data_IF_431497631778
#
_entry.id   IF_431497631778
#
_cell.length_a   1.000
_cell.length_b   1.000
_cell.length_c   1.000
_cell.angle_alpha   90.00
_cell.angle_beta   90.00
_cell.angle_gamma   90.00
#
_symmetry.space_group_name_H-M   'P 1'
#
loop_
_entity.id
_entity.type
_entity.pdbx_description
1 polymer ?
#
# COMPACT_ATOMS: atom_id res chain seq x y z
N UNK A 1 -38.71 -23.11 -5.77
CA UNK A 1 -37.10 -23.30 -4.96
C UNK A 1 -37.33 -24.36 -4.87
N UNK A 2 -35.93 -25.10 -4.89
CA UNK A 2 -35.80 -26.61 -5.16
C UNK A 2 -35.62 -27.41 -3.90
N UNK A 3 -35.97 -28.20 -3.42
CA UNK A 3 -35.53 -29.18 -2.11
C UNK A 3 -34.35 -29.36 -2.24
N UNK A 4 -33.93 -29.85 -3.62
CA UNK A 4 -32.74 -30.53 -4.17
C UNK A 4 -31.58 -29.35 -3.82
N UNK A 5 -31.80 -28.52 -3.96
CA UNK A 5 -30.83 -27.22 -3.39
C UNK A 5 -30.07 -27.20 -2.15
N UNK A 6 -31.37 -27.48 -1.14
CA UNK A 6 -31.37 -27.50 0.35
C UNK A 6 -30.29 -29.14 0.93
N UNK A 7 -30.36 -30.19 0.52
CA UNK A 7 -29.94 -30.94 0.45
C UNK A 7 -28.86 -31.24 -0.05
N UNK A 8 -28.36 -30.75 -1.50
CA UNK A 8 -26.69 -30.69 -1.31
C UNK A 8 -26.04 -29.61 -0.42
N UNK A 9 -26.39 -28.10 -0.31
CA UNK A 9 -26.04 -27.29 0.92
C UNK A 9 -25.91 -28.52 2.24
N UNK A 10 -26.68 -28.96 3.06
CA UNK A 10 -26.91 -29.56 3.53
C UNK A 10 -25.19 -31.03 3.84
N UNK A 11 -25.01 -31.78 2.70
CA UNK A 11 -23.82 -32.10 2.46
C UNK A 11 -22.63 -31.71 2.22
N UNK A 12 -23.06 -30.19 1.21
CA UNK A 12 -21.89 -29.73 1.24
C UNK A 12 -21.00 -29.24 2.80
N UNK A 13 -22.02 -28.56 3.70
CA UNK A 13 -21.68 -28.67 5.07
C UNK A 13 -21.45 -29.63 5.99
N UNK A 14 -22.27 -30.74 5.78
CA UNK A 14 -21.42 -32.11 6.68
C UNK A 14 -20.08 -32.35 5.97
N UNK A 15 -19.22 -31.67 5.16
CA UNK A 15 -18.07 -31.77 5.04
C UNK A 15 -17.19 -30.39 5.14
N UNK A 16 -17.06 -29.45 5.99
CA UNK A 16 -16.70 -28.09 6.78
C UNK A 16 -16.93 -28.76 8.37
N UNK A 17 -15.68 -28.14 8.90
CA UNK A 17 -15.77 -27.72 10.31
C UNK A 17 -16.87 -26.83 10.82
N UNK A 18 -17.83 -26.87 11.86
CA UNK A 18 -18.60 -26.05 12.71
C UNK A 18 -17.71 -25.59 13.56
N UNK A 19 -18.12 -24.49 13.30
CA UNK A 19 -17.04 -23.65 14.47
C UNK A 19 -18.09 -23.04 15.74
N UNK A 20 -17.17 -22.89 16.67
CA UNK A 20 -18.08 -22.51 18.18
C UNK A 20 -18.80 -21.15 17.84
N UNK A 21 -19.50 -20.26 18.12
CA UNK A 21 -20.44 -19.71 18.52
C UNK A 21 -19.66 -17.91 18.29
N UNK A 22 -19.80 -16.75 17.53
CA UNK A 22 -19.15 -15.85 17.46
C UNK A 22 -19.22 -14.66 18.92
N UNK A 23 -17.64 -14.12 18.93
CA UNK A 23 -17.42 -13.69 20.21
C UNK A 23 -18.18 -12.20 20.22
N UNK A 24 -19.13 -12.21 20.74
CA UNK A 24 -19.48 -10.56 20.78
C UNK A 24 -18.80 -9.29 21.60
N UNK A 25 -19.20 -8.16 21.32
CA UNK A 25 -18.24 -6.96 21.73
C UNK A 25 -19.16 -6.33 22.96
N UNK A 26 -18.65 -5.95 24.22
CA UNK A 26 -19.36 -5.05 25.16
C UNK A 26 -19.21 -3.62 24.90
N UNK A 27 -18.35 -3.53 23.68
CA UNK A 27 -18.15 -1.87 23.43
C UNK A 27 -19.54 -1.84 22.42
N UNK A 28 -19.96 -0.87 22.15
CA UNK A 28 -20.97 -0.56 21.29
C UNK A 28 -20.28 -0.28 19.99
N UNK A 29 -19.62 0.60 19.92
CA UNK A 29 -18.84 1.19 19.40
C UNK A 29 -18.05 0.10 18.34
N UNK A 30 -17.67 -0.56 18.97
CA UNK A 30 -16.25 -1.90 18.10
C UNK A 30 -17.81 -2.74 17.45
N UNK A 31 -18.69 -2.85 17.66
CA UNK A 31 -19.62 -3.59 17.10
C UNK A 31 -20.06 -2.18 15.56
N UNK A 32 -19.84 -1.00 14.98
CA UNK A 32 -20.30 -0.47 14.49
C UNK A 32 -18.92 -0.23 13.64
N UNK A 33 -17.88 -0.31 14.01
CA UNK A 33 -16.64 0.15 13.78
C UNK A 33 -16.41 -1.21 12.74
N UNK A 34 -16.33 -2.68 13.29
CA UNK A 34 -16.00 -4.14 12.43
C UNK A 34 -17.11 -3.91 11.63
N UNK A 35 -18.71 -3.66 11.61
CA UNK A 35 -19.40 -3.99 10.65
C UNK A 35 -19.16 -2.98 9.57
N UNK A 36 -18.80 -1.54 9.44
CA UNK A 36 -18.42 -0.81 8.81
C UNK A 36 -17.58 -0.88 7.97
N UNK A 37 -16.13 -1.43 8.70
CA UNK A 37 -15.27 -1.32 8.42
C UNK A 37 -14.92 -2.79 7.64
N UNK A 38 -15.45 -3.96 7.61
CA UNK A 38 -15.68 -5.32 6.64
C UNK A 38 -16.13 -5.29 5.81
N UNK A 39 -16.30 -3.80 5.06
CA UNK A 39 -17.04 -3.77 3.59
C UNK A 39 -15.77 -3.96 2.68
N UNK A 40 -15.83 -4.86 1.94
CA UNK A 40 -14.77 -5.07 0.82
C UNK A 40 -13.52 -4.84 0.97
N UNK A 41 -13.07 -5.60 1.98
CA UNK A 41 -11.20 -5.76 2.65
C UNK A 41 -11.21 -7.06 3.49
N UNK A 42 -10.00 -7.36 3.22
CA UNK A 42 -9.32 -8.80 3.99
C UNK A 42 -9.85 -8.73 5.57
N UNK A 43 -10.26 -9.33 5.95
CA UNK A 43 -10.57 -8.89 7.26
C UNK A 43 -9.31 -9.16 8.31
N UNK A 44 -8.97 -10.04 8.76
CA UNK A 44 -7.59 -10.33 8.90
C UNK A 44 -6.26 -9.15 8.97
N UNK A 45 -6.44 -8.89 7.81
CA UNK A 45 -5.15 -7.74 7.49
C UNK A 45 -5.46 -6.21 7.44
N UNK A 46 -6.43 -6.15 7.26
CA UNK A 46 -7.39 -4.89 7.10
C UNK A 46 -8.05 -4.30 8.31
N UNK A 47 -9.14 -5.43 8.99
CA UNK A 47 -10.30 -4.82 10.25
C UNK A 47 -9.59 -4.96 11.26
N UNK A 48 -9.33 -6.23 11.72
CA UNK A 48 -8.68 -6.71 12.86
C UNK A 48 -7.86 -5.51 13.32
N UNK A 49 -6.13 -5.03 12.55
CA UNK A 49 -5.77 -4.32 13.49
C UNK A 49 -6.21 -2.97 13.44
N UNK A 50 -7.12 -2.32 12.87
CA UNK A 50 -8.02 -1.03 13.05
C UNK A 50 -8.72 -1.44 14.60
N UNK A 51 -9.68 -2.26 14.47
CA UNK A 51 -10.13 -2.66 15.65
C UNK A 51 -9.35 -2.72 17.18
N UNK A 52 -8.16 -3.38 17.22
CA UNK A 52 -7.28 -3.39 18.29
C UNK A 52 -6.67 -1.97 18.57
N UNK A 53 -6.22 -1.38 17.45
CA UNK A 53 -5.82 0.11 17.81
C UNK A 53 -6.65 0.83 18.39
N UNK A 54 -7.96 0.85 18.19
CA UNK A 54 -9.10 1.25 18.26
C UNK A 54 -9.27 1.52 20.18
N UNK A 55 -9.17 -0.23 19.69
CA UNK A 55 -9.90 -0.75 21.64
C UNK A 55 -8.32 -0.61 22.64
N UNK A 56 -7.35 -0.77 22.06
CA UNK A 56 -5.96 -0.43 22.74
C UNK A 56 -5.64 1.48 23.55
N UNK A 57 -5.92 2.40 21.96
CA UNK A 57 -5.52 3.64 22.09
C UNK A 57 -6.78 4.37 22.92
N UNK A 58 -7.86 4.03 22.66
CA UNK A 58 -9.14 5.16 22.91
C UNK A 58 -10.03 4.24 23.37
N UNK A 59 -9.73 3.55 24.81
CA UNK A 59 -10.79 2.44 25.41
C UNK A 59 -11.97 3.36 26.03
N UNK A 60 -11.68 4.74 26.54
CA UNK A 60 -12.70 5.86 26.99
C UNK A 60 -13.78 5.82 25.78
N UNK A 61 -13.64 5.74 24.85
CA UNK A 61 -14.80 5.91 23.45
C UNK A 61 -16.20 4.37 23.76
N UNK A 62 -16.67 4.24 24.37
CA UNK A 62 -17.05 3.30 25.11
C UNK A 62 -18.81 3.48 24.71
N UNK A 63 -19.16 4.28 24.57
CA UNK A 63 -20.66 4.76 24.30
C UNK A 63 -20.89 5.50 23.12
N UNK A 64 -22.36 6.06 22.08
CA UNK A 64 -22.66 6.05 21.04
C UNK A 64 -22.72 7.72 21.02
N UNK A 65 -22.65 8.16 22.27
CA UNK A 65 -22.53 9.51 22.33
C UNK A 65 -20.91 10.17 22.30
N UNK A 66 -19.96 9.34 23.17
CA UNK A 66 -18.49 9.40 22.84
C UNK A 66 -18.53 9.51 21.22
N UNK A 67 -18.65 8.48 20.93
CA UNK A 67 -18.31 7.74 19.28
C UNK A 67 -18.40 9.36 18.49
N UNK A 68 -19.92 9.90 18.29
CA UNK A 68 -20.78 10.89 17.57
C UNK A 68 -20.07 12.07 18.18
N UNK A 69 -19.89 12.37 19.40
CA UNK A 69 -19.44 14.06 19.75
C UNK A 69 -17.98 13.35 19.45
N UNK A 70 -17.09 12.68 19.46
CA UNK A 70 -15.62 12.67 18.57
C UNK A 70 -15.33 12.83 17.41
N UNK A 71 -16.45 12.08 16.72
CA UNK A 71 -16.36 12.00 14.83
C UNK A 71 -17.24 13.77 14.74
N UNK A 72 -17.52 14.48 15.52
CA UNK A 72 -18.34 15.38 15.09
C UNK A 72 -17.22 15.91 15.68
N UNK A 73 -16.47 16.46 16.48
CA UNK A 73 -15.66 17.52 17.21
C UNK A 73 -14.28 17.40 16.16
N UNK A 74 -13.98 16.13 15.31
CA UNK A 74 -12.65 15.91 14.36
C UNK A 74 -13.00 16.29 13.26
N UNK A 75 -14.09 16.11 12.62
CA UNK A 75 -14.72 16.29 10.95
C UNK A 75 -15.12 14.76 10.89
N UNK A 76 -16.22 14.07 10.19
CA UNK A 76 -15.96 12.81 9.78
C UNK A 76 -14.99 12.21 8.92
N UNK A 77 -14.42 12.94 7.84
CA UNK A 77 -13.64 12.77 7.06
C UNK A 77 -12.11 12.46 7.20
N UNK A 78 -11.79 12.54 8.63
CA UNK A 78 -10.72 12.81 9.58
C UNK A 78 -10.45 11.61 11.13
N UNK A 79 -11.99 11.25 11.03
CA UNK A 79 -11.89 10.47 12.27
C UNK A 79 -11.32 9.24 11.87
N UNK A 80 -11.48 8.42 10.69
CA UNK A 80 -10.70 7.27 10.30
C UNK A 80 -9.24 7.24 10.40
N UNK A 81 -8.59 8.23 9.67
CA UNK A 81 -7.29 8.47 9.82
C UNK A 81 -6.43 8.77 11.26
N UNK A 82 -7.44 9.29 11.99
CA UNK A 82 -6.78 9.53 13.14
C UNK A 82 -7.16 8.52 14.61
N UNK A 83 -8.35 7.67 14.51
CA UNK A 83 -9.15 6.48 15.46
C UNK A 83 -8.70 5.54 15.13
N UNK A 84 -8.70 5.43 13.88
CA UNK A 84 -8.41 3.86 12.52
C UNK A 84 -7.36 3.89 12.21
N UNK A 85 -6.02 4.44 12.18
CA UNK A 85 -5.01 4.39 11.38
C UNK A 85 -5.31 4.02 9.89
N UNK A 86 -6.61 4.65 9.62
CA UNK A 86 -7.41 4.06 8.23
C UNK A 86 -7.41 5.34 7.30
N UNK A 87 -6.59 5.20 5.76
CA UNK A 87 -6.96 6.26 5.00
C UNK A 87 -7.83 6.48 3.99
N UNK A 88 -9.12 6.69 4.40
CA UNK A 88 -10.49 6.75 3.63
C UNK A 88 -11.37 6.97 4.42
N UNK A 89 -11.70 8.82 4.02
CA UNK A 89 -12.10 9.53 4.75
C UNK A 89 -14.05 9.33 4.58
N UNK A 90 -14.23 8.65 3.92
CA UNK A 90 -15.75 8.72 4.07
C UNK A 90 -16.14 7.36 4.35
N UNK A 91 -15.60 6.34 5.45
CA UNK A 91 -15.87 5.66 6.25
C UNK A 91 -16.64 6.35 7.51
N UNK A 92 -15.89 7.52 7.90
CA UNK A 92 -16.39 8.39 9.45
C UNK A 92 -17.55 8.79 9.39
N UNK A 93 -18.12 9.12 7.72
CA UNK A 93 -19.05 9.47 7.69
C UNK A 93 -20.38 8.65 8.01
N UNK A 94 -19.76 7.12 7.67
CA UNK A 94 -20.93 6.02 7.36
C UNK A 94 -20.58 5.33 9.05
N UNK A 95 -19.78 5.13 9.78
CA UNK A 95 -19.99 5.26 11.51
C UNK A 95 -20.79 6.44 11.94
N UNK A 96 -20.85 7.73 11.28
CA UNK A 96 -21.29 8.51 12.10
C UNK A 96 -22.99 8.25 11.94
N UNK A 97 -23.45 8.02 10.70
CA UNK A 97 -24.73 7.99 10.48
C UNK A 97 -25.34 6.55 11.14
N UNK A 98 -24.79 5.61 11.32
CA UNK A 98 -24.88 4.65 11.66
C UNK A 98 -24.84 4.56 13.20
N UNK A 99 -24.22 5.59 14.07
CA UNK A 99 -23.96 5.55 15.83
C UNK A 99 -25.33 6.42 15.42
N UNK A 100 -25.86 7.48 14.74
CA UNK A 100 -26.62 8.47 15.53
C UNK A 100 -27.91 7.57 15.15
N UNK A 101 -28.35 6.59 13.72
CA UNK A 101 -29.56 5.88 13.72
C UNK A 101 -29.57 4.86 15.00
N UNK A 102 -28.38 4.51 15.89
CA UNK A 102 -28.75 3.26 16.80
C UNK A 102 -29.23 4.26 18.15
N UNK A 103 -28.31 5.53 17.99
CA UNK A 103 -28.56 6.32 19.49
C UNK A 103 -30.22 6.89 19.21
N UNK A 104 -30.87 7.18 18.00
CA UNK A 104 -31.76 7.97 18.01
C UNK A 104 -33.14 6.38 18.40
N UNK A 105 -32.14 5.40 18.11
CA UNK A 105 -33.51 4.28 18.29
C UNK A 105 -33.54 3.43 19.83
N UNK A 106 -32.67 3.35 20.42
CA UNK A 106 -32.13 2.88 21.29
C UNK A 106 -33.45 2.88 22.36
N UNK A 107 -34.17 3.45 22.74
CA UNK A 107 -35.35 3.43 23.55
C UNK A 107 -35.25 3.72 24.84
N UNK A 108 -34.64 4.43 25.24
CA UNK A 108 -34.31 4.48 26.98
C UNK A 108 -33.35 3.38 27.34
N UNK A 109 -32.97 2.38 26.77
CA UNK A 109 -31.81 1.46 27.12
C UNK A 109 -30.58 1.91 27.05
N UNK A 110 -29.66 1.65 27.65
CA UNK A 110 -28.15 1.62 27.60
C UNK A 110 -27.76 1.12 26.19
N UNK A 111 -26.72 1.86 25.66
CA UNK A 111 -26.26 1.73 23.93
C UNK A 111 -26.95 0.28 23.35
N UNK A 112 -25.40 -0.76 23.95
CA UNK A 112 -25.54 -1.89 23.45
C UNK A 112 -26.70 -2.73 23.90
N UNK A 113 -27.69 -2.47 24.64
CA UNK A 113 -29.00 -2.82 24.77
C UNK A 113 -30.19 -2.62 23.89
N UNK A 114 -29.71 -1.07 23.87
CA UNK A 114 -30.78 -0.59 22.71
C UNK A 114 -30.79 -0.88 20.79
N UNK A 115 -29.34 -1.15 21.10
CA UNK A 115 -28.91 -1.60 19.83
C UNK A 115 -29.23 -3.10 19.16
N UNK A 116 -29.14 -3.80 20.45
CA UNK A 116 -29.58 -5.22 20.41
C UNK A 116 -31.23 -5.44 20.10
N UNK A 117 -31.96 -4.27 21.14
CA UNK A 117 -33.07 -3.88 20.92
C UNK A 117 -34.29 -3.76 19.31
N UNK A 118 -33.24 -2.66 19.31
CA UNK A 118 -33.58 -2.38 17.69
C UNK A 118 -33.39 -3.05 16.62
N UNK A 119 -32.06 -3.75 16.70
CA UNK A 119 -32.10 -5.28 15.48
C UNK A 119 -32.68 -6.23 15.43
N UNK A 120 -33.73 -6.41 16.77
CA UNK A 120 -34.67 -7.42 17.19
C UNK A 120 -35.62 -6.88 16.21
N UNK A 121 -35.69 -5.61 16.04
CA UNK A 121 -37.25 -4.88 15.52
C UNK A 121 -37.74 -5.46 13.87
N UNK A 122 -39.01 -5.06 13.73
CA UNK A 122 -39.14 -5.67 12.06
C UNK A 122 -38.74 -4.22 11.03
N UNK A 123 -38.78 -2.99 11.93
CA UNK A 123 -37.96 -1.95 11.05
C UNK A 123 -36.45 -2.01 10.54
N UNK A 124 -35.62 -2.29 11.45
CA UNK A 124 -34.05 -2.27 11.53
C UNK A 124 -33.64 -2.52 9.91
N UNK A 125 -33.88 -3.70 9.34
CA UNK A 125 -33.24 -3.48 7.97
C UNK A 125 -34.09 -2.76 7.29
N UNK A 126 -34.94 -2.02 7.20
CA UNK A 126 -35.28 -0.92 6.53
C UNK A 126 -35.16 0.53 6.67
N UNK A 127 -34.56 1.08 8.19
CA UNK A 127 -33.90 1.97 8.64
C UNK A 127 -32.13 1.86 8.15
N UNK A 128 -31.75 0.89 8.83
CA UNK A 128 -30.71 0.59 8.23
C UNK A 128 -29.66 0.77 7.20
N UNK A 129 -30.78 0.32 6.37
CA UNK A 129 -30.05 0.29 4.68
C UNK A 129 -30.16 1.86 4.45
N UNK A 130 -30.81 3.09 5.13
CA UNK A 130 -31.59 4.22 4.88
C UNK A 130 -29.65 5.00 4.99
N UNK A 131 -28.13 4.51 5.55
CA UNK A 131 -27.82 4.97 6.10
C UNK A 131 -26.53 4.99 4.46
N UNK A 132 -26.06 5.78 4.10
CA UNK A 132 -25.38 5.72 3.10
C UNK A 132 -24.22 4.90 3.25
N UNK A 133 -24.34 3.64 2.00
CA UNK A 133 -22.93 2.90 2.13
C UNK A 133 -23.08 1.63 2.89
N UNK A 134 -24.22 1.39 3.68
CA UNK A 134 -24.82 0.32 4.21
C UNK A 134 -25.31 -0.73 3.34
N UNK A 135 -25.44 -1.85 2.57
CA UNK A 135 -26.40 -2.37 1.35
C UNK A 135 -26.55 -4.27 2.72
N UNK A 136 -26.94 -4.54 2.06
CA UNK A 136 -27.54 -6.30 2.68
C UNK A 136 -26.62 -6.81 3.55
N UNK A 137 -25.42 -6.76 2.51
CA UNK A 137 -24.12 -8.12 3.47
C UNK A 137 -24.04 -6.99 4.82
N UNK A 138 -23.50 -5.57 5.25
CA UNK A 138 -23.16 -4.78 6.22
C UNK A 138 -24.33 -5.24 6.99
N UNK A 139 -25.89 -4.49 7.29
CA UNK A 139 -26.87 -4.56 7.36
C UNK A 139 -26.78 -5.78 8.51
N UNK A 140 -27.17 -7.10 7.77
CA UNK A 140 -27.10 -8.31 8.59
C UNK A 140 -26.18 -8.46 9.22
N UNK A 141 -24.68 -8.61 9.03
CA UNK A 141 -23.44 -8.61 9.73
C UNK A 141 -23.53 -7.78 10.86
N UNK A 142 -23.90 -6.49 10.73
CA UNK A 142 -24.44 -5.56 12.19
C UNK A 142 -25.58 -6.70 12.98
N UNK A 143 -26.64 -7.05 12.48
CA UNK A 143 -27.68 -7.89 13.20
C UNK A 143 -26.43 -8.96 13.55
N UNK A 144 -26.14 -9.90 13.24
CA UNK A 144 -25.25 -10.74 13.79
C UNK A 144 -24.39 -10.65 14.68
N UNK A 145 -23.16 -9.79 14.53
CA UNK A 145 -22.51 -9.02 16.08
C UNK A 145 -23.83 -8.52 16.70
N UNK A 146 -25.00 -8.36 16.77
CA UNK A 146 -25.89 -7.83 17.86
C UNK A 146 -26.45 -9.15 18.65
N UNK A 147 -26.15 -10.28 17.98
CA UNK A 147 -27.00 -11.76 18.49
C UNK A 147 -27.86 -11.70 17.58
N UNK A 148 -28.57 -11.25 16.47
CA UNK A 148 -29.42 -11.43 15.61
C UNK A 148 -28.84 -13.00 14.51
N UNK A 149 -30.35 -14.03 15.12
CA UNK A 149 -29.53 -15.40 14.24
C UNK A 149 -29.76 -15.07 12.70
N UNK A 150 -28.95 -14.51 11.22
CA UNK A 150 -29.02 -14.44 10.31
C UNK A 150 -27.76 -14.38 9.74
N UNK A 151 -27.80 -14.72 8.45
CA UNK A 151 -26.35 -14.47 7.32
C UNK A 151 -26.36 -13.13 6.89
N UNK A 152 -24.51 -13.60 6.74
CA UNK A 152 -24.44 -12.43 5.88
C UNK A 152 -23.91 -12.70 4.74
N UNK A 153 -24.82 -12.28 3.49
CA UNK A 153 -24.86 -12.86 2.41
C UNK A 153 -23.45 -11.66 1.44
N UNK A 154 -22.29 -12.13 1.76
CA UNK A 154 -21.10 -11.97 1.18
C UNK A 154 -20.52 -12.54 0.06
N UNK A 155 -19.39 -11.97 -0.36
CA UNK A 155 -18.62 -12.92 -1.43
C UNK A 155 -18.09 -14.63 -1.39
N UNK A 156 -18.33 -15.17 0.70
CA UNK A 156 -17.57 -15.44 0.38
C UNK A 156 -18.58 -16.86 0.42
N UNK A 157 -19.91 -16.29 1.13
CA UNK A 157 -21.43 -17.10 1.49
C UNK A 157 -22.02 -16.89 -0.14
N UNK A 158 -21.94 -16.37 -0.75
CA UNK A 158 -22.33 -16.27 -2.07
C UNK A 158 -21.82 -17.17 -3.08
N UNK A 159 -20.48 -17.23 -2.54
CA UNK A 159 -19.25 -18.58 -3.34
C UNK A 159 -19.72 -19.83 -3.24
N UNK A 160 -19.83 -20.07 -1.87
CA UNK A 160 -20.09 -21.14 -1.28
C UNK A 160 -21.05 -21.68 -1.75
N UNK A 161 -22.32 -21.15 -2.08
CA UNK A 161 -23.76 -21.53 -2.34
C UNK A 161 -23.89 -21.38 -3.33
N UNK A 162 -23.17 -20.64 -4.49
CA UNK A 162 -23.14 -21.23 -6.03
C UNK A 162 -22.65 -22.08 -6.07
N UNK A 163 -21.72 -22.14 -5.86
CA UNK A 163 -20.46 -23.83 -6.25
C UNK A 163 -21.25 -24.89 -5.67
N UNK A 164 -22.11 -25.00 -4.90
CA UNK A 164 -22.45 -25.81 -4.22
C UNK A 164 -23.89 -26.42 -5.42
N UNK A 165 -24.50 -25.63 -5.41
CA UNK A 165 -25.84 -25.64 -6.48
C UNK A 165 -25.58 -25.90 -7.70
N UNK A 166 -24.49 -25.49 -8.40
CA UNK A 166 -23.81 -24.98 -9.43
C UNK A 166 -24.77 -24.01 -10.29
N UNK A 167 -25.09 -22.97 -9.80
CA UNK A 167 -25.84 -21.95 -10.08
C UNK A 167 -25.29 -21.10 -9.47
N UNK A 168 -25.51 -19.32 -10.36
CA UNK A 168 -25.60 -17.91 -9.67
C UNK A 168 -26.97 -17.98 -8.52
N UNK A 169 -26.65 -17.26 -7.38
CA UNK A 169 -27.67 -17.04 -6.32
C UNK A 169 -27.75 -15.48 -6.09
N UNK A 170 -28.71 -14.72 -5.98
CA UNK A 170 -28.62 -13.68 -5.59
C UNK A 170 -28.31 -13.38 -3.86
N UNK A 171 -28.19 -12.26 -3.16
CA UNK A 171 -27.78 -12.19 -1.92
C UNK A 171 -29.15 -12.79 -1.07
N UNK A 172 -30.31 -12.02 -1.81
CA UNK A 172 -31.88 -12.49 -0.48
C UNK A 172 -31.91 -14.10 -1.24
N UNK A 173 -31.71 -14.60 -2.40
CA UNK A 173 -31.83 -16.07 -2.26
C UNK A 173 -30.36 -16.81 -1.09
N UNK A 174 -29.27 -16.44 -1.22
CA UNK A 174 -28.39 -16.93 -0.28
C UNK A 174 -28.24 -16.65 0.87
N UNK A 175 -29.81 -15.91 1.33
CA UNK A 175 -29.95 -15.63 2.69
C UNK A 175 -30.97 -16.78 2.77
N UNK A 176 -32.54 -16.97 1.75
CA UNK A 176 -33.21 -18.04 2.34
C UNK A 176 -32.50 -19.17 2.43
N UNK A 177 -31.60 -19.30 1.27
CA UNK A 177 -31.19 -21.03 0.93
C UNK A 177 -30.33 -21.27 2.47
N UNK A 178 -30.14 -20.53 3.09
CA UNK A 178 -28.84 -20.91 4.60
C UNK A 178 -30.03 -20.86 5.67
N UNK A 179 -30.50 -19.84 5.88
CA UNK A 179 -31.55 -19.61 6.75
C UNK A 179 -32.30 -21.22 6.51
N UNK A 180 -32.91 -21.35 5.42
CA UNK A 180 -34.16 -23.10 5.65
C UNK A 180 -33.00 -24.27 5.88
N UNK A 181 -31.85 -23.83 5.14
CA UNK A 181 -30.56 -25.01 5.30
C UNK A 181 -30.33 -25.23 6.65
N UNK A 182 -29.94 -24.40 7.44
CA UNK A 182 -29.71 -24.12 9.04
C UNK A 182 -30.90 -24.41 10.00
N UNK A 183 -32.48 -24.24 9.85
CA UNK A 183 -33.47 -24.54 9.88
C UNK A 183 -33.52 -26.23 10.15
N UNK A 184 -33.40 -27.07 9.10
CA UNK A 184 -33.23 -28.11 8.65
C UNK A 184 -32.25 -28.92 9.35
N UNK A 185 -31.04 -28.48 9.60
CA UNK A 185 -30.15 -28.99 10.47
C UNK A 185 -30.12 -29.07 12.06
N UNK A 186 -30.97 -27.89 12.38
CA UNK A 186 -31.53 -27.68 13.96
C UNK A 186 -30.39 -26.84 14.15
N UNK A 187 -29.61 -25.69 13.87
CA UNK A 187 -28.36 -25.23 13.58
C UNK A 187 -28.72 -23.67 13.60
N UNK A 188 -27.81 -22.63 14.73
CA UNK A 188 -27.81 -21.22 13.69
C UNK A 188 -27.71 -20.83 12.76
N UNK A 189 -27.79 -20.39 12.11
CA UNK A 189 -27.63 -19.56 10.77
C UNK A 189 -26.38 -18.98 10.34
N UNK A 190 -25.75 -18.13 11.79
CA UNK A 190 -25.09 -17.18 12.17
C UNK A 190 -23.55 -17.97 12.27
N UNK A 191 -24.10 -19.33 12.88
CA UNK A 191 -23.09 -20.20 13.29
C UNK A 191 -22.28 -20.74 11.54
N UNK A 192 -23.34 -21.57 10.94
CA UNK A 192 -23.58 -21.77 9.68
C UNK A 192 -22.34 -20.63 8.85
N UNK A 193 -23.21 -19.24 9.01
CA UNK A 193 -22.22 -18.43 8.16
C UNK A 193 -20.91 -18.06 9.02
N UNK A 194 -20.50 -18.23 9.99
CA UNK A 194 -19.31 -17.67 10.33
C UNK A 194 -18.53 -19.38 10.02
N UNK A 195 -18.69 -20.60 9.88
CA UNK A 195 -18.27 -21.77 9.41
C UNK A 195 -17.88 -21.65 7.73
N UNK A 196 -19.08 -21.59 6.87
CA UNK A 196 -18.61 -21.10 5.62
C UNK A 196 -17.33 -20.21 5.67
N UNK A 197 -17.69 -19.01 6.21
CA UNK A 197 -16.80 -17.63 6.12
C UNK A 197 -15.19 -18.41 6.34
N UNK A 198 -14.96 -18.58 7.56
CA UNK A 198 -13.85 -19.28 8.17
C UNK A 198 -12.92 -20.35 6.95
N UNK A 199 -14.05 -21.37 6.69
CA UNK A 199 -13.77 -22.22 5.67
C UNK A 199 -13.52 -21.71 4.40
N UNK A 200 -14.16 -20.77 3.95
CA UNK A 200 -14.04 -20.05 2.31
C UNK A 200 -12.90 -18.87 2.10
N UNK A 201 -12.56 -18.20 3.25
CA UNK A 201 -11.52 -17.10 3.31
C UNK A 201 -10.25 -18.29 4.29
N UNK A 202 -10.19 -18.64 4.41
CA UNK A 202 -8.72 -19.90 4.64
C UNK A 202 -8.31 -21.09 2.79
N UNK A 203 -7.38 -20.26 2.35
CA UNK A 203 -6.79 -21.03 0.67
C UNK A 203 -6.73 -22.54 0.96
N UNK A 204 -5.94 -22.66 2.19
CA UNK A 204 -5.70 -24.25 2.56
C UNK A 204 -6.69 -25.39 3.16
N UNK A 205 -7.70 -24.81 3.31
CA UNK A 205 -8.96 -25.09 3.39
C UNK A 205 -9.77 -25.84 2.11
N UNK A 206 -9.33 -25.04 1.04
CA UNK A 206 -9.66 -25.38 -0.42
C UNK A 206 -8.66 -26.54 -1.04
N UNK A 207 -7.49 -26.03 -0.53
CA UNK A 207 -6.84 -27.14 -1.51
C UNK A 207 -6.33 -28.94 -0.86
N UNK A 208 -7.57 -28.80 0.73
CA UNK A 208 -7.61 -30.02 1.12
C UNK A 208 -8.59 -30.61 0.76
N UNK A 209 -9.85 -30.13 0.24
CA UNK A 209 -11.08 -30.08 -0.47
C UNK A 209 -10.62 -31.21 -2.12
N UNK A 210 -9.82 -30.15 -2.82
CA UNK A 210 -8.89 -30.77 -4.11
C UNK A 210 -8.54 -32.44 -3.47
N UNK A 211 -7.96 -32.48 -2.57
CA UNK A 211 -6.69 -33.11 -2.39
C UNK A 211 -7.67 -34.79 -1.96
N UNK A 212 -9.02 -34.57 -1.38
CA UNK A 212 -9.73 -35.62 -0.79
C UNK A 212 -10.70 -36.35 -1.73
N UNK A 213 -10.88 -35.72 -2.92
CA UNK A 213 -11.33 -36.26 -4.24
C UNK A 213 -13.22 -36.63 -3.80
N UNK A 214 -13.56 -35.70 -3.12
CA UNK A 214 -15.05 -35.59 -3.16
C UNK A 214 -16.15 -35.25 -4.18
N UNK A 215 -15.33 -34.51 -5.26
CA UNK A 215 -15.79 -34.17 -6.79
C UNK A 215 -15.41 -35.43 -7.55
N UNK A 216 -16.09 -36.81 -7.46
CA UNK A 216 -16.08 -37.51 -8.58
C UNK A 216 -17.40 -37.56 -9.35
N UNK A 217 -17.28 -37.21 -10.41
CA UNK A 217 -18.51 -37.20 -11.25
C UNK A 217 -18.89 -35.87 -12.25
N UNK A 218 -17.69 -34.70 -12.40
CA UNK A 218 -17.93 -33.68 -13.35
C UNK A 218 -16.30 -33.36 -13.94
N UNK A 219 -16.04 -33.52 -14.79
CA UNK A 219 -14.82 -33.03 -15.75
C UNK A 219 -14.09 -31.97 -15.34
N UNK A 220 -12.97 -32.05 -14.55
CA UNK A 220 -12.57 -30.69 -13.76
C UNK A 220 -12.54 -29.20 -14.29
N UNK A 221 -14.18 -28.83 -14.14
CA UNK A 221 -13.78 -26.85 -14.25
C UNK A 221 -13.23 -26.19 -13.26
N UNK A 222 -11.96 -25.91 -14.02
CA UNK A 222 -11.03 -25.70 -13.25
C UNK A 222 -10.88 -23.60 -13.10
N UNK A 223 -11.66 -23.81 -11.43
CA UNK A 223 -11.96 -22.93 -10.88
C UNK A 223 -10.52 -22.53 -9.97
N UNK A 224 -9.81 -21.15 -10.94
CA UNK A 224 -8.45 -20.83 -9.91
C UNK A 224 -9.32 -19.66 -8.45
N UNK A 225 -8.55 -20.13 -6.96
CA UNK A 225 -8.22 -18.90 -6.17
C UNK A 225 -6.75 -18.68 -6.89
N UNK A 226 -6.87 -17.36 -7.00
CA UNK A 226 -5.91 -17.11 -8.01
C UNK A 226 -4.56 -16.77 -7.27
N UNK A 227 -3.73 -17.33 -6.96
CA UNK A 227 -2.22 -17.83 -6.68
C UNK A 227 -1.47 -18.16 -7.55
N UNK A 228 -1.46 -17.43 -8.39
CA UNK A 228 -0.51 -18.17 -9.77
C UNK A 228 0.47 -18.69 -9.34
N UNK A 229 0.23 -20.20 -9.31
CA UNK A 229 1.59 -20.81 -9.01
C UNK A 229 2.69 -20.62 -9.92
N UNK A 230 3.68 -21.55 -9.55
CA UNK A 230 5.28 -21.35 -9.92
C UNK A 230 5.06 -21.65 -11.33
N UNK A 231 4.01 -22.51 -11.59
CA UNK A 231 3.82 -23.62 -13.13
C UNK A 231 3.29 -22.24 -13.87
N UNK A 232 1.78 -21.89 -13.19
CA UNK A 232 1.51 -20.81 -13.96
C UNK A 232 2.14 -19.01 -14.45
N UNK A 233 2.84 -19.35 -13.57
CA UNK A 233 3.79 -17.87 -13.49
C UNK A 233 4.65 -18.07 -14.94
N UNK A 234 5.27 -19.22 -15.05
CA UNK A 234 5.94 -20.03 -16.24
C UNK A 234 4.85 -19.79 -17.80
N UNK A 235 4.09 -20.30 -16.88
CA UNK A 235 3.26 -20.35 -18.01
C UNK A 235 2.91 -19.57 -18.78
N UNK A 236 2.22 -18.23 -17.79
CA UNK A 236 1.98 -16.81 -18.27
C UNK A 236 3.30 -16.34 -18.76
N UNK A 237 4.20 -16.24 -17.91
CA UNK A 237 5.53 -15.50 -18.80
C UNK A 237 5.53 -15.90 -20.15
N UNK A 238 5.49 -17.56 -20.72
CA UNK A 238 5.92 -18.31 -21.81
C UNK A 238 4.79 -17.45 -22.78
N UNK A 239 3.46 -17.24 -22.61
CA UNK A 239 2.26 -16.45 -23.09
C UNK A 239 2.90 -15.16 -23.00
N UNK A 240 3.15 -14.31 -22.43
CA UNK A 240 3.33 -12.37 -22.65
C UNK A 240 4.91 -12.62 -23.26
N UNK A 241 5.97 -13.32 -23.20
CA UNK A 241 6.76 -13.54 -24.37
C UNK A 241 6.76 -13.55 -25.74
N UNK A 242 5.90 -15.08 -26.10
CA UNK A 242 5.26 -14.62 -27.38
C UNK A 242 4.32 -14.04 -27.93
N UNK A 243 3.33 -13.41 -27.23
CA UNK A 243 2.90 -11.92 -27.53
C UNK A 243 3.34 -11.21 -27.60
N UNK A 244 4.71 -10.57 -26.95
CA UNK A 244 5.89 -9.78 -27.53
C UNK A 244 6.37 -9.45 -28.79
N UNK A 245 6.96 -11.04 -29.05
CA UNK A 245 7.52 -11.43 -30.00
C UNK A 245 6.64 -11.37 -31.01
N UNK A 246 5.32 -11.45 -31.20
CA UNK A 246 4.33 -11.15 -32.03
C UNK A 246 4.08 -9.83 -32.55
N UNK A 247 3.99 -8.85 -31.46
CA UNK A 247 3.34 -7.57 -31.71
C UNK A 247 4.98 -6.79 -32.29
N UNK A 248 6.43 -7.19 -32.03
CA UNK A 248 7.58 -6.60 -32.39
C UNK A 248 7.66 -7.17 -34.04
N UNK A 249 6.93 -8.22 -34.45
CA UNK A 249 7.22 -9.12 -35.34
C UNK A 249 5.87 -7.91 -36.32
N UNK A 250 5.01 -7.51 -35.37
CA UNK A 250 4.10 -7.02 -36.41
C UNK A 250 4.49 -4.94 -36.43
N UNK A 251 5.93 -5.22 -36.55
CA UNK A 251 6.89 -3.50 -36.09
C UNK A 251 6.12 -2.48 -35.32
N UNK A 252 4.95 -3.14 -34.03
CA UNK A 252 5.21 -2.37 -32.54
C UNK A 252 6.31 -1.52 -32.31
N UNK A 253 5.99 -0.43 -31.96
CA UNK A 253 7.34 0.15 -31.41
C UNK A 253 7.52 -0.30 -29.64
N UNK A 254 8.57 -0.68 -29.31
CA UNK A 254 8.63 -1.17 -28.35
C UNK A 254 8.35 -0.15 -26.99
N UNK A 255 8.38 0.78 -27.74
CA UNK A 255 7.80 2.18 -26.32
C UNK A 255 6.68 1.86 -26.26
N UNK A 256 5.92 1.49 -26.86
CA UNK A 256 4.14 1.64 -26.80
C UNK A 256 3.95 0.42 -26.33
N UNK A 257 4.89 -0.76 -25.45
CA UNK A 257 4.72 -1.87 -25.16
C UNK A 257 5.18 -2.22 -23.83
N UNK A 258 4.82 -1.14 -23.04
CA UNK A 258 5.14 -0.74 -21.96
C UNK A 258 4.18 -1.33 -21.04
N UNK A 259 3.10 -1.62 -20.96
CA UNK A 259 2.37 -2.74 -19.90
C UNK A 259 2.97 -4.24 -20.53
N UNK A 260 3.11 -4.41 -21.46
CA UNK A 260 3.52 -5.84 -21.80
C UNK A 260 4.56 -6.18 -21.28
N UNK A 261 5.58 -5.32 -21.52
CA UNK A 261 7.22 -5.18 -20.76
C UNK A 261 7.09 -4.89 -19.46
N UNK A 262 6.15 -4.39 -18.71
CA UNK A 262 5.99 -4.11 -17.58
C UNK A 262 5.90 -5.77 -17.04
N UNK A 263 4.96 -6.39 -17.41
CA UNK A 263 3.98 -7.77 -16.88
C UNK A 263 5.23 -8.77 -17.41
N UNK A 264 5.88 -9.16 -17.89
CA UNK A 264 6.93 -9.67 -18.38
C UNK A 264 8.19 -9.83 -17.17
N UNK A 265 8.65 -8.38 -16.93
CA UNK A 265 9.37 -8.16 -15.82
C UNK A 265 9.00 -8.51 -14.83
N UNK A 266 7.70 -8.10 -14.07
CA UNK A 266 6.70 -9.34 -13.13
C UNK A 266 7.19 -10.71 -12.62
N UNK A 267 6.52 -11.21 -13.74
CA UNK A 267 6.21 -12.75 -14.07
C UNK A 267 7.59 -12.96 -14.02
N UNK A 268 8.89 -12.66 -14.65
CA UNK A 268 10.16 -13.10 -14.52
C UNK A 268 10.90 -12.82 -13.21
N UNK A 269 10.32 -11.56 -12.44
CA UNK A 269 11.09 -11.62 -11.11
C UNK A 269 9.97 -12.52 -10.01
N UNK A 270 8.89 -12.93 -10.19
CA UNK A 270 8.33 -13.97 -9.56
C UNK A 270 8.80 -15.26 -9.62
N UNK A 271 8.84 -15.81 -10.68
CA UNK A 271 9.71 -16.63 -11.19
C UNK A 271 10.93 -17.08 -10.76
N UNK A 272 11.97 -16.11 -10.86
CA UNK A 272 13.59 -15.59 -10.60
C UNK A 272 13.32 -16.16 -8.83
N UNK A 273 13.15 -15.75 -8.22
CA UNK A 273 12.78 -15.38 -6.28
C UNK A 273 11.66 -16.82 -5.88
N UNK A 274 11.44 -17.44 -7.01
CA UNK A 274 10.21 -18.28 -6.20
C UNK A 274 9.07 -18.01 -5.24
N UNK A 275 8.89 -16.89 -6.24
CA UNK A 275 8.20 -15.87 -5.08
C UNK A 275 6.26 -15.98 -5.91
N UNK A 276 5.44 -15.42 -5.77
CA UNK A 276 4.40 -14.76 -5.68
C UNK A 276 3.79 -13.53 -6.23
N UNK A 277 3.49 -13.30 -7.51
CA UNK A 277 2.76 -11.83 -7.99
C UNK A 277 2.00 -11.24 -6.52
N UNK A 278 2.09 -10.12 -6.52
CA UNK A 278 1.39 -9.14 -5.60
C UNK A 278 -0.34 -9.74 -5.91
N UNK A 279 -0.93 -9.51 -4.95
CA UNK A 279 -2.68 -10.15 -5.26
C UNK A 279 -3.49 -8.83 -4.84
N UNK A 280 -3.64 -7.85 -4.53
CA UNK A 280 -4.11 -6.51 -4.47
C UNK A 280 -4.30 -5.95 -5.54
N UNK A 281 -5.27 -5.17 -6.43
CA UNK A 281 -5.35 -4.12 -7.54
C UNK A 281 -5.11 -3.21 -6.79
N UNK A 282 -4.45 -2.80 -5.52
CA UNK A 282 -3.87 -1.55 -5.06
C UNK A 282 -2.59 -1.52 -4.33
N UNK A 283 -2.08 -2.72 -4.69
CA UNK A 283 -0.86 -2.34 -3.89
C UNK A 283 0.35 -1.51 -3.78
N UNK A 284 0.93 -0.61 -2.19
CA UNK A 284 1.80 0.28 -2.29
C UNK A 284 3.35 0.01 -2.41
N UNK A 285 3.30 0.01 -3.59
CA UNK A 285 4.31 0.12 -4.70
C UNK A 285 5.67 -1.18 -4.75
N UNK A 286 5.07 -2.22 -4.44
CA UNK A 286 6.01 -3.12 -4.84
C UNK A 286 5.04 -4.10 -5.89
N UNK A 287 5.31 -5.72 -6.50
CA UNK A 287 5.00 -6.08 -7.50
C UNK A 287 4.92 -7.50 -6.92
N UNK A 288 5.96 -8.19 -6.47
CA UNK A 288 6.02 -9.36 -6.46
C UNK A 288 6.25 -9.75 -4.71
N UNK A 289 6.20 -10.99 -4.37
CA UNK A 289 6.45 -11.22 -2.79
C UNK A 289 7.47 -12.31 -3.51
N UNK A 290 8.80 -12.60 -2.62
CA UNK A 290 9.49 -13.72 -2.53
C UNK A 290 9.02 -14.69 -1.59
N UNK A 291 10.02 -15.80 -1.99
CA UNK A 291 9.51 -17.13 -1.09
C UNK A 291 9.79 -16.66 0.31
N UNK A 292 10.78 -15.85 1.01
CA UNK A 292 10.84 -15.24 2.11
C UNK A 292 9.83 -14.60 2.64
N UNK A 293 8.10 -14.30 1.86
CA UNK A 293 7.81 -13.14 2.16
C UNK A 293 8.53 -11.64 2.20
N UNK A 294 9.14 -11.35 1.68
CA UNK A 294 9.70 -10.11 1.26
C UNK A 294 8.99 -9.19 -0.13
N UNK A 295 9.13 -7.90 -0.03
CA UNK A 295 8.33 -7.52 -1.04
C UNK A 295 8.94 -6.50 -1.95
N UNK A 296 8.87 -7.02 -3.50
CA UNK A 296 9.96 -6.29 -4.44
C UNK A 296 9.11 -5.53 -5.52
N UNK A 297 9.50 -4.25 -5.36
CA UNK A 297 8.74 -3.98 -6.19
C UNK A 297 10.00 -3.86 -7.67
N UNK A 298 9.06 -3.94 -8.98
CA UNK A 298 9.74 -4.44 -10.17
C UNK A 298 9.66 -2.54 -11.35
N UNK A 299 10.74 -2.92 -11.74
CA UNK A 299 10.66 -1.52 -12.78
C UNK A 299 11.41 -2.47 -13.81
N UNK A 300 10.94 -2.12 -14.92
CA UNK A 300 10.81 -2.57 -16.55
C UNK A 300 11.50 -1.29 -17.36
N UNK A 301 11.85 -1.09 -18.40
CA UNK A 301 12.44 -0.66 -19.40
C UNK A 301 12.90 -1.17 -20.53
N UNK A 302 12.10 -0.77 -21.80
CA UNK A 302 12.55 -1.01 -23.14
C UNK A 302 13.24 -0.15 -23.80
N UNK A 303 14.19 1.47 -22.83
CA UNK A 303 14.84 2.13 -23.15
C UNK A 303 16.63 1.83 -23.23
N UNK A 304 17.66 2.08 -24.42
CA UNK A 304 19.12 1.92 -23.82
C UNK A 304 19.35 3.29 -23.33
N UNK A 305 18.93 4.50 -22.82
CA UNK A 305 19.33 5.12 -23.05
C UNK A 305 19.96 5.56 -21.53
N UNK A 306 21.04 5.74 -21.30
CA UNK A 306 21.43 6.31 -19.78
C UNK A 306 20.96 7.37 -19.09
N UNK A 307 20.20 8.33 -20.18
CA UNK A 307 19.20 9.22 -19.06
C UNK A 307 17.92 8.86 -18.62
N UNK A 308 17.87 7.39 -18.81
CA UNK A 308 16.42 6.88 -18.48
C UNK A 308 16.52 7.01 -16.89
N UNK A 309 15.40 7.35 -16.21
CA UNK A 309 15.14 7.56 -15.14
C UNK A 309 14.06 6.12 -14.32
N UNK A 310 14.30 5.42 -13.41
CA UNK A 310 13.31 4.47 -13.16
C UNK A 310 12.80 5.61 -11.33
N UNK A 311 11.34 5.55 -11.40
CA UNK A 311 10.52 6.37 -10.93
C UNK A 311 9.90 5.38 -9.86
N UNK A 312 9.91 6.13 -8.32
CA UNK A 312 9.39 5.26 -7.24
C UNK A 312 8.91 6.48 -6.50
N UNK A 313 7.65 6.22 -5.96
CA UNK A 313 6.34 6.92 -5.12
C UNK A 313 7.21 6.84 -3.77
N UNK A 314 7.41 8.16 -3.43
CA UNK A 314 8.13 8.30 -2.20
C UNK A 314 7.42 8.17 -0.72
N UNK A 315 5.88 8.16 -1.26
CA UNK A 315 4.81 7.72 0.03
C UNK A 315 4.60 6.02 0.41
N UNK A 316 5.05 5.59 -1.13
CA UNK A 316 4.92 3.76 -0.45
C UNK A 316 6.51 3.38 -0.96
N UNK A 317 7.46 3.58 -0.94
CA UNK A 317 8.59 3.19 -1.03
C UNK A 317 9.66 2.69 0.51
N UNK A 318 8.39 2.75 1.48
CA UNK A 318 8.80 2.44 2.89
C UNK A 318 7.69 1.57 3.23
N UNK A 319 7.13 0.47 2.22
CA UNK A 319 6.71 -0.76 1.93
C UNK A 319 7.19 -1.88 1.04
N UNK A 320 8.22 -1.32 0.25
CA UNK A 320 9.19 -2.15 -0.01
C UNK A 320 10.54 -2.43 0.38
N UNK A 321 10.65 -3.67 0.55
CA UNK A 321 11.44 -4.85 1.19
C UNK A 321 12.89 -4.81 0.04
N UNK A 322 12.83 -5.01 -0.88
CA UNK A 322 13.56 -4.80 -1.95
C UNK A 322 13.42 -4.44 -3.46
N UNK A 323 14.15 -3.88 -4.41
CA UNK A 323 13.94 -3.38 -5.62
C UNK A 323 14.81 -3.98 -7.03
N UNK A 324 13.33 -4.79 -7.81
CA UNK A 324 14.56 -5.43 -9.01
C UNK A 324 14.33 -4.27 -10.28
N UNK A 325 15.62 -3.96 -10.85
CA UNK A 325 14.92 -3.40 -11.96
C UNK A 325 15.81 -4.08 -13.21
N UNK A 326 15.09 -4.39 -14.47
CA UNK A 326 15.60 -4.93 -15.26
C UNK A 326 14.75 -4.43 -16.81
N UNK A 327 16.29 -4.60 -17.65
CA UNK A 327 15.90 -4.32 -19.00
C UNK A 327 14.54 -5.24 -19.82
N UNK A 328 14.36 -5.03 -20.90
CA UNK A 328 13.89 -5.97 -22.02
C UNK A 328 14.40 -5.51 -23.58
N UNK A 329 15.23 -5.88 -24.51
CA UNK A 329 15.42 -4.96 -25.30
C UNK A 329 14.27 -6.02 -26.62
N UNK A 330 14.45 -5.66 -27.72
CA UNK A 330 13.55 -5.57 -29.22
C UNK A 330 13.44 -7.36 -29.37
N UNK A 331 14.82 -7.61 -29.01
CA UNK A 331 14.93 -10.02 -29.31
C UNK A 331 13.60 -10.33 -28.46
N UNK A 332 13.27 -9.41 -27.18
CA UNK A 332 12.76 -10.16 -25.74
C UNK A 332 13.62 -10.71 -24.53
N UNK A 333 14.95 -10.20 -25.00
CA UNK A 333 16.34 -10.55 -23.84
C UNK A 333 15.95 -9.89 -22.53
N UNK A 334 16.20 -10.65 -21.37
CA UNK A 334 15.87 -9.77 -19.82
C UNK A 334 17.38 -9.44 -19.80
N UNK A 335 17.85 -8.44 -19.19
CA UNK A 335 19.00 -8.14 -19.13
C UNK A 335 18.90 -7.35 -17.39
N UNK A 336 18.81 -7.91 -16.29
CA UNK A 336 19.33 -7.52 -14.77
C UNK A 336 19.71 -6.36 -14.86
N UNK A 337 19.49 -5.40 -13.95
CA UNK A 337 20.65 -4.05 -13.97
C UNK A 337 20.43 -3.36 -12.44
N UNK A 338 19.54 -3.74 -11.78
CA UNK A 338 19.72 -4.34 -10.02
C UNK A 338 19.23 -5.30 -9.33
N UNK A 339 19.39 -5.70 -8.50
CA UNK A 339 18.57 -6.02 -7.51
C UNK A 339 18.95 -5.81 -6.10
N UNK A 340 18.79 -5.64 -5.11
CA UNK A 340 19.03 -5.70 -3.67
C UNK A 340 17.90 -4.88 -2.50
N UNK A 341 18.61 -4.91 -1.92
CA UNK A 341 17.72 -4.43 -0.57
C UNK A 341 16.84 -3.01 -1.45
N UNK A 342 16.09 -2.31 0.08
CA UNK A 342 15.56 -1.09 -0.81
C UNK A 342 16.81 0.34 0.28
N UNK A 343 17.19 -0.51 0.80
CA UNK A 343 18.25 0.45 2.09
C UNK A 343 19.35 1.12 0.73
N UNK A 344 19.97 -0.12 -0.48
CA UNK A 344 20.82 -0.08 -0.98
C UNK A 344 20.53 1.21 -2.63
N UNK A 345 19.10 0.58 -2.74
CA UNK A 345 18.01 1.09 -3.70
C UNK A 345 18.25 2.57 -3.59
N UNK A 346 18.02 3.09 -2.38
CA UNK A 346 18.02 4.28 -1.49
C UNK A 346 19.07 4.81 -2.17
N UNK A 347 20.13 4.46 -1.77
CA UNK A 347 21.55 5.18 -2.16
C UNK A 347 21.81 5.80 -3.39
N UNK A 348 21.35 4.87 -4.40
CA UNK A 348 21.26 5.46 -5.89
C UNK A 348 20.10 6.31 -6.22
N UNK A 349 18.86 6.50 -5.19
CA UNK A 349 17.85 7.62 -5.68
C UNK A 349 18.53 9.20 -5.52
N UNK A 350 17.86 9.71 -6.14
CA UNK A 350 17.72 11.01 -6.09
C UNK A 350 16.63 12.07 -6.02
N UNK A 351 16.19 12.42 -5.34
CA UNK A 351 15.00 12.97 -4.67
C UNK A 351 15.13 14.73 -5.89
N UNK A 352 14.20 14.70 -6.61
CA UNK A 352 13.74 15.78 -7.51
C UNK A 352 11.99 16.28 -7.73
N UNK A 353 11.72 15.78 -6.76
CA UNK A 353 10.27 15.95 -6.10
C UNK A 353 9.39 14.24 -7.01
N UNK A 354 10.27 13.43 -7.43
CA UNK A 354 9.67 12.26 -7.54
C UNK A 354 11.29 11.27 -7.37
N UNK A 355 11.19 10.41 -6.49
CA UNK A 355 12.38 9.56 -6.33
C UNK A 355 12.83 9.15 -7.40
N UNK A 356 13.88 9.23 -8.09
CA UNK A 356 14.31 8.69 -9.40
C UNK A 356 15.79 7.86 -8.94
N UNK A 357 15.96 6.35 -9.80
CA UNK A 357 17.56 5.90 -10.10
C UNK A 357 17.70 6.01 -11.44
N UNK A 358 18.64 6.86 -11.58
CA UNK A 358 19.30 6.97 -13.29
C UNK A 358 19.77 5.39 -13.51
N UNK A 359 19.46 5.29 -14.63
CA UNK A 359 20.16 3.98 -15.21
C UNK A 359 21.75 4.21 -15.16
N UNK A 360 22.46 5.22 -15.62
CA UNK A 360 24.29 5.58 -15.51
C UNK A 360 24.88 5.10 -14.29
N UNK A 361 24.02 5.02 -13.16
CA UNK A 361 24.13 4.57 -11.48
C UNK A 361 24.30 2.83 -11.70
N UNK A 362 23.40 2.36 -12.43
CA UNK A 362 23.30 1.13 -12.37
C UNK A 362 24.56 0.75 -13.35
N UNK A 363 25.06 1.25 -14.12
CA UNK A 363 26.02 0.78 -14.61
C UNK A 363 27.36 1.13 -13.74
N UNK A 364 27.54 1.59 -12.81
CA UNK A 364 28.47 1.94 -12.14
C UNK A 364 28.28 1.90 -10.45
N UNK A 365 27.56 0.36 -10.44
CA UNK A 365 27.33 0.41 -8.76
C UNK A 365 27.91 0.06 -7.97
N UNK A 366 29.52 -0.31 -7.70
CA UNK A 366 30.54 -0.45 -6.91
C UNK A 366 30.74 0.99 -6.60
N UNK A 367 30.54 2.58 -7.00
CA UNK A 367 30.87 3.41 -7.10
C UNK A 367 29.80 4.03 -6.09
N UNK A 368 28.50 3.45 -5.53
CA UNK A 368 27.64 3.95 -4.93
C UNK A 368 27.67 3.19 -3.53
N UNK A 369 27.78 2.08 -4.06
CA UNK A 369 27.22 0.55 -2.86
C UNK A 369 28.45 0.28 -1.79
N UNK A 370 30.02 0.86 -2.37
CA UNK A 370 31.22 0.48 -1.62
C UNK A 370 30.39 1.27 -0.26
N UNK A 371 30.50 0.69 0.74
CA UNK A 371 30.53 1.41 2.14
C UNK A 371 32.33 1.70 2.49
N UNK A 372 32.98 2.56 2.40
CA UNK A 372 33.66 3.13 3.01
C UNK A 372 34.13 2.59 4.21
N UNK A 373 34.70 1.60 4.56
CA UNK A 373 34.91 1.09 5.81
C UNK A 373 35.65 2.40 6.64
N UNK A 374 34.90 2.84 8.01
CA UNK A 374 35.83 3.72 8.91
C UNK A 374 37.32 2.82 9.72
N UNK A 375 38.32 3.41 9.39
CA UNK A 375 39.79 2.75 10.37
C UNK A 375 40.29 4.02 10.21
N UNK A 376 39.61 5.18 10.94
CA UNK A 376 40.11 6.54 11.43
C UNK A 376 40.08 7.00 12.74
N UNK A 377 39.78 6.09 14.23
CA UNK A 377 39.81 5.70 15.39
C UNK A 377 41.29 5.63 15.74
N UNK A 378 42.17 6.17 15.64
CA UNK A 378 43.46 5.82 15.87
C UNK A 378 44.22 6.49 14.85
N UNK A 379 44.90 7.81 14.70
CA UNK A 379 45.92 7.97 15.79
C UNK A 379 46.50 9.82 16.22
N UNK A 380 47.03 9.55 17.60
CA UNK A 380 47.15 11.13 17.95
C UNK A 380 48.42 11.64 17.16
N UNK A 381 47.89 12.81 17.10
CA UNK A 381 49.00 14.33 17.03
C UNK A 381 49.27 14.95 15.71
N UNK A 382 48.87 16.38 15.87
CA UNK A 382 49.19 17.23 15.12
C UNK A 382 48.66 17.29 13.38
N UNK A 383 48.46 18.54 13.20
CA UNK A 383 48.50 19.06 12.06
C UNK A 383 47.60 19.03 10.54
N UNK A 384 46.26 19.92 10.07
CA UNK A 384 46.18 20.18 9.26
C UNK A 384 45.00 19.45 8.27
N UNK A 385 43.52 20.30 8.08
CA UNK A 385 42.82 20.20 7.58
C UNK A 385 42.15 19.31 6.81
N UNK A 386 40.94 19.28 7.08
CA UNK A 386 39.42 18.28 6.94
C UNK A 386 39.60 18.65 5.28
N UNK A 387 38.70 17.51 4.54
CA UNK A 387 37.64 17.70 3.75
C UNK A 387 37.44 16.80 3.38
N UNK A 388 35.86 16.44 3.79
CA UNK A 388 35.14 15.54 2.74
C UNK A 388 33.79 15.95 3.19
N UNK A 389 32.63 15.53 2.39
CA UNK A 389 31.11 15.96 2.67
C UNK A 389 30.37 17.43 2.36
N UNK A 390 30.61 18.14 1.37
CA UNK A 390 30.22 19.18 1.42
C UNK A 390 29.32 20.28 1.82
N UNK A 391 29.96 20.32 2.98
CA UNK A 391 29.95 21.88 3.55
C UNK A 391 31.13 22.38 3.31
N UNK A 392 31.01 23.74 2.45
CA UNK A 392 31.80 24.44 2.40
C UNK A 392 31.61 26.00 3.25
N UNK A 393 32.35 25.87 4.35
CA UNK A 393 32.35 27.16 5.54
C UNK A 393 34.25 27.87 4.86
N UNK A 394 33.53 28.82 4.44
CA UNK A 394 34.90 30.15 4.10
C UNK A 394 34.98 30.86 4.96
N UNK A 395 35.46 30.79 5.73
CA UNK A 395 35.93 31.80 6.25
C UNK A 395 37.72 32.72 5.89
N UNK A 396 36.85 33.97 5.38
CA UNK A 396 38.13 35.18 4.75
C UNK A 396 38.68 36.02 5.94
N UNK A 397 39.45 35.56 6.72
CA UNK A 397 40.38 36.46 7.64
C UNK A 397 40.52 37.61 8.11
N UNK A 398 39.74 38.62 7.41
CA UNK A 398 40.06 40.10 7.28
C UNK A 398 38.47 40.36 6.88
N UNK A 399 37.24 39.30 7.05
CA UNK A 399 35.60 40.14 5.92
C UNK A 399 34.62 39.70 6.73
N UNK A 400 34.78 38.90 7.97
CA UNK A 400 33.68 38.19 8.33
C UNK A 400 32.47 38.11 8.52
N UNK A 401 32.44 37.40 6.80
CA UNK A 401 31.06 36.50 6.33
C UNK A 401 31.55 35.01 6.04
N UNK A 402 30.14 34.45 6.32
CA UNK A 402 30.37 32.91 5.75
C UNK A 402 29.07 32.36 5.01
N UNK A 403 29.83 31.71 3.85
CA UNK A 403 29.08 31.40 2.60
C UNK A 403 28.62 29.91 2.80
N UNK A 404 27.10 29.62 2.92
CA UNK A 404 26.62 28.13 2.96
C UNK A 404 26.56 27.94 1.70
N UNK A 405 26.60 26.89 1.00
CA UNK A 405 26.22 26.22 -0.79
C UNK A 405 26.19 24.78 -0.33
N UNK A 406 24.39 24.66 -0.08
CA UNK A 406 23.86 22.99 -0.23
C UNK A 406 23.32 22.58 -1.56
N UNK A 407 23.51 22.24 -2.85
CA UNK A 407 23.44 22.05 -4.11
C UNK A 407 23.38 23.35 -4.49
N UNK A 408 21.52 23.97 -4.56
CA UNK A 408 21.32 25.14 -5.29
C UNK A 408 20.71 26.29 -4.37
N UNK A 409 21.04 25.93 -2.91
CA UNK A 409 20.37 26.87 -1.76
C UNK A 409 22.01 27.64 -1.20
N UNK A 410 21.61 28.63 -1.34
CA UNK A 410 22.68 29.64 -1.46
C UNK A 410 22.36 30.68 0.03
N UNK A 411 23.40 30.44 0.78
CA UNK A 411 22.85 31.28 2.96
C UNK A 411 24.15 32.14 2.59
N UNK A 412 24.13 33.75 3.16
CA UNK A 412 25.31 33.98 3.62
C UNK A 412 24.93 34.65 5.21
N UNK A 413 25.71 34.57 5.57
CA UNK A 413 25.99 35.24 7.20
C UNK A 413 27.42 35.91 7.01
N UNK A 414 26.98 37.23 8.13
CA UNK A 414 27.93 38.37 8.16
C UNK A 414 27.60 38.47 9.62
N UNK A 415 28.85 38.68 10.39
CA UNK A 415 28.87 38.82 11.83
C UNK A 415 27.82 38.22 12.75
N UNK A 416 27.71 36.53 12.29
CA UNK A 416 26.91 35.80 13.16
C UNK A 416 25.34 36.08 12.69
N UNK A 417 25.13 37.02 11.74
CA UNK A 417 23.44 37.20 11.05
C UNK A 417 23.42 36.97 9.66
N UNK A 418 22.25 36.22 9.78
CA UNK A 418 21.49 35.29 8.18
C UNK A 418 21.42 36.58 7.57
N UNK A 419 21.80 37.04 6.23
CA UNK A 419 21.34 37.65 5.13
C UNK A 419 20.74 37.13 4.41
N UNK A 420 19.39 38.31 4.27
CA UNK A 420 17.93 37.63 3.82
C UNK A 420 18.09 37.62 1.81
N UNK A 421 18.43 38.95 1.64
CA UNK A 421 18.73 39.09 0.18
C UNK A 421 20.49 39.03 -0.04
N UNK A 422 20.90 37.48 -0.81
CA UNK A 422 22.53 36.78 -0.98
C UNK A 422 22.84 37.77 -2.19
N UNK A 423 22.03 37.82 -3.23
CA UNK A 423 23.07 38.51 -4.24
C UNK A 423 23.58 39.85 -4.89
N UNK A 424 23.05 40.59 -3.79
CA UNK A 424 24.42 41.84 -3.90
C UNK A 424 25.81 41.51 -3.18
N UNK A 425 25.39 40.66 -1.82
CA UNK A 425 26.36 40.19 -1.42
C UNK A 425 27.61 39.48 -1.93
N UNK A 426 27.16 38.11 -2.38
CA UNK A 426 27.72 37.22 -3.64
C UNK A 426 28.97 38.76 -4.05
N UNK A 427 28.07 39.54 -5.42
CA UNK A 427 28.67 40.44 -5.77
C UNK A 427 29.48 41.03 -5.51
N UNK A 428 29.70 41.71 -4.12
CA UNK A 428 30.56 42.47 -3.22
C UNK A 428 31.72 41.73 -3.09
N UNK A 429 31.71 40.40 -2.61
CA UNK A 429 32.27 39.51 -2.56
C UNK A 429 32.98 38.79 -3.42
N UNK A 430 32.57 39.16 -4.94
CA UNK A 430 33.10 38.51 -6.11
C UNK A 430 34.12 39.89 -6.39
N UNK A 431 33.70 41.09 -6.42
CA UNK A 431 34.50 42.05 -6.29
C UNK A 431 35.75 42.14 -5.26
N UNK A 432 35.82 41.97 -4.03
CA UNK A 432 36.62 41.84 -3.08
C UNK A 432 37.70 40.47 -3.65
N UNK A 433 38.12 39.65 -4.03
CA UNK A 433 38.27 38.65 -4.36
C UNK A 433 38.81 38.75 -6.10
N UNK A 434 38.74 39.95 -6.28
CA UNK A 434 39.15 40.33 -7.79
C UNK A 434 38.42 39.24 -8.85
N UNK A 435 37.11 39.28 -8.73
CA UNK A 435 36.56 38.25 -10.05
C UNK A 435 35.30 39.55 -10.86
N UNK A 436 36.04 39.21 -11.91
CA UNK A 436 35.15 40.65 -12.57
C UNK A 436 34.03 39.83 -12.96
N UNK A 437 32.92 41.37 -12.68
CA UNK A 437 31.51 40.80 -12.89
C UNK A 437 31.54 42.11 -13.46
N UNK A 438 31.14 41.76 -15.09
CA UNK A 438 29.97 42.45 -15.89
C UNK A 438 28.62 43.01 -15.76
N UNK A 439 28.68 43.98 -16.12
CA UNK A 439 27.07 44.49 -16.21
C UNK A 439 26.21 44.48 -17.30
N UNK A 440 24.70 44.41 -17.06
CA UNK A 440 24.37 43.92 -18.03
C UNK A 440 23.85 44.42 -19.45
N UNK A 441 24.47 43.51 -20.17
CA UNK A 441 24.45 44.41 -22.00
C UNK A 441 25.69 43.77 -23.01
N UNK A 442 25.92 42.81 -23.01
CA UNK A 442 26.43 41.63 -23.63
C UNK A 442 26.87 40.22 -23.37
N UNK A 443 26.04 38.89 -24.06
CA UNK A 443 25.93 37.74 -24.04
C UNK A 443 26.98 36.99 -22.63
N UNK A 444 26.22 36.43 -21.76
CA UNK A 444 26.90 35.89 -20.62
C UNK A 444 26.82 36.52 -19.31
N UNK A 445 25.92 36.95 -18.67
CA UNK A 445 26.19 37.10 -17.40
C UNK A 445 25.64 36.02 -16.88
N UNK A 446 26.47 35.91 -15.44
CA UNK A 446 26.45 34.96 -14.11
C UNK A 446 24.83 35.56 -13.48
N UNK A 447 23.84 35.25 -14.28
CA UNK A 447 22.70 35.96 -13.41
C UNK A 447 21.44 35.02 -12.10
N UNK A 448 22.79 33.98 -12.02
CA UNK A 448 22.00 33.29 -10.99
C UNK A 448 22.76 33.17 -9.61
N UNK A 449 22.48 33.31 -8.70
CA UNK A 449 23.55 32.93 -7.30
C UNK A 449 24.46 31.63 -7.40
N UNK A 450 23.96 30.68 -8.24
CA UNK A 450 24.56 29.40 -8.05
C UNK A 450 26.00 29.96 -9.16
N UNK A 451 25.80 30.77 -10.24
CA UNK A 451 26.81 31.50 -11.00
C UNK A 451 27.67 32.11 -10.30
N UNK A 452 27.23 32.99 -9.23
CA UNK A 452 28.44 33.87 -7.93
C UNK A 452 29.20 32.70 -7.13
N UNK A 453 28.12 31.90 -6.93
CA UNK A 453 28.92 31.14 -5.62
C UNK A 453 29.62 29.94 -6.12
N UNK A 454 29.60 29.29 -7.19
CA UNK A 454 30.65 28.71 -8.13
C UNK A 454 32.03 29.58 -8.66
N UNK A 455 31.88 30.54 -8.82
CA UNK A 455 32.96 31.42 -8.93
C UNK A 455 33.89 31.85 -8.06
N UNK A 456 33.20 32.00 -7.18
CA UNK A 456 34.04 32.10 -5.61
C UNK A 456 34.40 30.92 -5.16
N UNK A 457 33.82 29.59 -5.11
CA UNK A 457 34.23 28.27 -4.56
C UNK A 457 35.68 28.64 -5.50
N UNK A 458 35.32 28.30 -6.90
CA UNK A 458 36.79 28.06 -7.41
C UNK A 458 37.55 28.64 -7.29
N UNK A 459 37.75 30.21 -7.37
CA UNK A 459 38.67 30.91 -7.05
C UNK A 459 39.29 30.69 -5.28
N UNK A 460 38.55 30.59 -4.81
CA UNK A 460 39.29 30.35 -3.29
C UNK A 460 39.67 29.01 -3.05
N UNK A 461 39.45 27.53 -3.79
CA UNK A 461 40.01 26.58 -3.98
C UNK A 461 40.94 26.84 -4.84
N UNK A 462 41.24 27.30 -6.23
CA UNK A 462 42.64 27.55 -6.32
C UNK A 462 43.69 28.07 -5.84
N UNK A 463 43.34 29.47 -4.90
CA UNK A 463 44.19 30.08 -3.68
C UNK A 463 44.65 28.84 -2.43
N UNK A 464 44.13 28.06 -2.31
CA UNK A 464 44.50 27.09 -1.69
C UNK A 464 45.76 25.99 -1.64
N UNK A 465 46.08 25.96 -2.69
CA UNK A 465 47.22 25.45 -4.20
C UNK A 465 48.26 25.84 -3.74
N UNK A 466 48.51 27.30 -3.08
CA UNK A 466 50.01 27.86 -3.16
C UNK A 466 50.60 28.42 -1.94
#
# INVERSE_FOLDING_TARGET
MNNKDIERIKQELASIPLVDELTYYENPCLVILDAVMSRSRVYETTVVPRLNYFKTNYPEINTLDMLINTINKVGSENFASKFLNYQFADIGKVILDTAMLFNINKNNFEDLEGMKYFASTPNFYKEIKKVNGIGIATARYLAILLGIDTVKPDIHIIRFISQTIDRKVSEEEAVDLLTRTAKEMDESVARIDNSIWQFMSNPNNQLEKEKTGLMANSEPIEVRVNKMTLFDIRKSLEEYQAMFKREIQRNVPIGELTHLTGRIGELYVADKVKGTMAFDTNQKGFDVFSNDDKRISVKTTSSSSGSHQFFFNANTIEFVDEVFILKIDRDGEIQELFYDSVDNARKLMVDRGKLAISRSKLSNLEKYLTDKVDISKEIIGQNTSILSMDYHDFEIKDMNFRLFINGNVIRVEENGVLIKSVKPKLREICGLLGIEVTYPGSGSDPTTNNSYARKIVKKISNSSTH
#
